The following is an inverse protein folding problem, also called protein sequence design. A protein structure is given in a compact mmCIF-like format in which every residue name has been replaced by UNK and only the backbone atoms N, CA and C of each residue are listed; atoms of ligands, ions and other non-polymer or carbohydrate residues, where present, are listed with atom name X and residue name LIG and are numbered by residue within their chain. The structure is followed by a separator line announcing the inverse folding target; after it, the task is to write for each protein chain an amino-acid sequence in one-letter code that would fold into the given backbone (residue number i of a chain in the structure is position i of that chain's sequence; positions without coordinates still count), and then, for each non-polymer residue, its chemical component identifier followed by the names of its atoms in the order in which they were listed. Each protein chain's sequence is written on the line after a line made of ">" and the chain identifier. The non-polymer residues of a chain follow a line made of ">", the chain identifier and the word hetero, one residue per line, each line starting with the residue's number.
data_IF_627560830363
#
_entry.id   IF_627560830363
#
_cell.length_a   1.000
_cell.length_b   1.000
_cell.length_c   1.000
_cell.angle_alpha   90.00
_cell.angle_beta   90.00
_cell.angle_gamma   90.00
#
_symmetry.space_group_name_H-M   'P 1'
#
loop_
_entity.id
_entity.type
_entity.pdbx_description
1 polymer ?
#
# COMPACT_ATOMS: atom_id res chain seq x y z
N UNK A 1 -20.41 -1.07 -19.36
CA UNK A 1 -19.13 -1.48 -18.11
C UNK A 1 -18.14 -0.58 -18.53
N UNK A 2 -17.64 0.04 -17.35
CA UNK A 2 -16.13 1.13 -17.84
C UNK A 2 -15.29 0.22 -17.46
N UNK A 3 -14.54 -0.28 -18.33
CA UNK A 3 -13.16 -1.24 -18.52
C UNK A 3 -11.75 -0.25 -17.51
N UNK A 4 -12.42 1.03 -17.63
CA UNK A 4 -11.16 2.03 -16.68
C UNK A 4 -11.27 2.06 -15.71
N UNK A 5 -12.22 2.10 -15.03
CA UNK A 5 -13.31 1.75 -13.66
C UNK A 5 -13.06 -0.03 -13.06
N UNK A 6 -12.86 -0.68 -14.06
CA UNK A 6 -13.12 -2.39 -13.30
C UNK A 6 -11.06 -2.08 -13.25
N UNK A 7 -10.57 -1.91 -14.09
CA UNK A 7 -8.85 -2.23 -13.84
C UNK A 7 -8.37 -1.19 -12.86
N UNK A 8 -8.81 0.02 -12.28
CA UNK A 8 -8.82 0.44 -11.23
C UNK A 8 -8.92 0.08 -10.22
N UNK A 9 -10.12 -0.25 -10.09
CA UNK A 9 -10.79 -1.05 -8.92
C UNK A 9 -10.18 -2.17 -8.36
N UNK A 10 -9.65 -2.59 -9.21
CA UNK A 10 -8.93 -4.14 -9.53
C UNK A 10 -7.39 -3.54 -8.65
N UNK A 11 -6.73 -2.83 -8.86
CA UNK A 11 -5.56 -2.79 -8.78
C UNK A 11 -5.39 -2.11 -7.19
N UNK A 12 -6.39 -1.40 -7.18
CA UNK A 12 -7.04 -1.00 -5.58
C UNK A 12 -6.67 -1.30 -4.57
N UNK A 13 -7.89 -2.42 -4.90
CA UNK A 13 -8.51 -3.52 -3.87
C UNK A 13 -6.61 -4.39 -3.85
N UNK A 14 -6.23 -5.04 -4.90
CA UNK A 14 -5.22 -5.98 -4.87
C UNK A 14 -4.07 -4.68 -3.64
N UNK A 15 -3.78 -3.89 -4.28
CA UNK A 15 -2.91 -3.37 -3.62
C UNK A 15 -3.45 -2.84 -1.95
N UNK A 16 -4.47 -2.76 -1.27
CA UNK A 16 -4.77 -2.74 0.11
C UNK A 16 -4.42 -4.32 0.01
N UNK A 17 -5.05 -5.37 -0.38
CA UNK A 17 -4.52 -6.98 0.22
C UNK A 17 -3.56 -7.54 0.29
N UNK A 18 -2.82 -7.08 -0.63
CA UNK A 18 -1.55 -7.58 -0.47
C UNK A 18 -0.46 -6.82 0.47
N UNK A 19 -0.56 -5.60 0.17
CA UNK A 19 -0.36 -4.84 1.66
C UNK A 19 -0.56 -5.55 2.86
N UNK A 20 -1.74 -5.71 2.97
CA UNK A 20 -2.28 -6.38 4.49
C UNK A 20 -1.71 -8.23 4.72
N UNK A 21 -1.39 -8.66 3.44
CA UNK A 21 -0.45 -9.90 3.05
C UNK A 21 0.51 -10.00 4.40
N UNK A 22 1.55 -9.22 3.57
CA UNK A 22 2.58 -8.30 4.38
C UNK A 22 2.43 -7.76 5.44
N UNK A 23 1.55 -7.38 5.83
CA UNK A 23 1.35 -6.56 7.47
C UNK A 23 0.66 -7.75 9.02
N UNK A 24 0.06 -8.42 7.87
CA UNK A 24 -0.59 -9.62 8.81
C UNK A 24 0.54 -10.17 9.77
N UNK A 25 0.29 -10.69 10.84
CA UNK A 25 1.26 -11.43 11.44
C UNK A 25 1.98 -10.77 13.20
N UNK A 26 2.72 -11.04 13.86
CA UNK A 26 3.23 -10.80 14.81
C UNK A 26 4.02 -9.46 14.44
N UNK A 27 4.23 -8.12 14.92
CA UNK A 27 5.40 -7.58 14.69
C UNK A 27 6.60 -7.41 14.82
N UNK A 28 7.13 -8.35 15.86
CA UNK A 28 7.87 -8.56 16.62
C UNK A 28 8.70 -9.56 15.67
N UNK A 29 8.18 -10.74 14.84
CA UNK A 29 8.48 -11.88 14.34
C UNK A 29 8.63 -11.66 12.97
N UNK A 30 10.03 -11.66 12.48
CA UNK A 30 10.07 -11.45 11.05
C UNK A 30 9.88 -12.29 10.19
N UNK A 31 9.79 -13.74 10.39
CA UNK A 31 9.45 -15.31 9.45
C UNK A 31 7.99 -14.93 9.27
N UNK A 32 7.24 -14.20 9.98
CA UNK A 32 5.75 -13.94 9.84
C UNK A 32 5.36 -12.89 8.31
N UNK A 33 6.64 -12.04 7.97
CA UNK A 33 6.41 -11.11 7.25
C UNK A 33 7.24 -11.58 5.93
N UNK A 34 6.78 -11.59 4.73
CA UNK A 34 7.77 -11.90 3.45
C UNK A 34 8.06 -10.70 2.88
N UNK A 35 9.87 -10.62 2.42
CA UNK A 35 9.89 -9.64 2.00
C UNK A 35 9.23 -9.79 0.29
N UNK A 36 8.73 -10.96 -0.42
CA UNK A 36 8.72 -10.97 -1.73
C UNK A 36 7.59 -10.37 -1.36
N UNK A 37 6.24 -10.31 -0.75
CA UNK A 37 5.21 -9.78 0.04
C UNK A 37 5.37 -8.23 -0.05
N UNK A 38 6.14 -8.00 0.56
CA UNK A 38 6.39 -6.52 0.61
C UNK A 38 6.78 -5.87 -0.59
N UNK A 39 7.70 -6.71 -1.23
CA UNK A 39 7.95 -6.32 -2.83
C UNK A 39 6.94 -5.82 -3.78
N UNK A 40 5.87 -7.26 -3.68
CA UNK A 40 4.76 -7.39 -4.20
C UNK A 40 3.76 -6.15 -4.10
N UNK A 41 3.52 -5.46 -2.97
CA UNK A 41 3.07 -4.16 -2.25
C UNK A 41 3.61 -3.60 -3.19
N UNK A 42 4.80 -2.90 -2.46
CA UNK A 42 5.02 -1.63 -3.41
C UNK A 42 5.13 -1.59 -5.04
N UNK A 43 4.94 -2.65 -5.60
CA UNK A 43 4.99 -2.41 -7.22
C UNK A 43 3.59 -2.14 -7.51
N UNK A 44 2.73 -3.10 -6.33
CA UNK A 44 1.10 -2.89 -6.90
C UNK A 44 1.03 -1.73 -6.46
N UNK A 45 1.19 -1.31 -5.76
CA UNK A 45 0.99 0.32 -5.14
C UNK A 45 0.93 1.35 -6.26
N UNK A 46 2.51 1.09 -6.44
CA UNK A 46 2.93 2.10 -7.69
C UNK A 46 1.97 1.85 -9.05
N UNK A 47 1.50 0.72 -9.31
CA UNK A 47 0.40 0.66 -10.80
C UNK A 47 -0.56 1.51 -10.10
N UNK A 48 -0.99 0.87 -8.96
CA UNK A 48 -1.85 1.56 -8.58
C UNK A 48 -2.36 3.28 -8.51
N UNK A 49 -1.26 3.73 -8.04
CA UNK A 49 -0.84 5.22 -7.99
C UNK A 49 -0.83 5.47 -10.14
N UNK A 50 -0.29 4.89 -10.54
CA UNK A 50 -0.35 5.51 -11.74
C UNK A 50 -1.38 5.50 -12.71
N UNK A 51 -2.34 4.43 -12.17
CA UNK A 51 -3.60 4.75 -12.60
C UNK A 51 -4.97 5.78 -12.08
N UNK A 52 -4.42 6.13 -11.16
CA UNK A 52 -4.79 7.72 -10.39
C UNK A 52 -4.21 9.01 -10.81
N UNK A 53 -3.32 9.09 -11.52
CA UNK A 53 -2.72 9.86 -12.55
C UNK A 53 -3.49 10.13 -13.38
N UNK A 54 -3.87 11.67 -13.64
CA UNK A 54 -4.35 11.96 -14.86
C UNK A 54 -6.05 11.98 -14.36
N UNK A 55 -6.41 11.60 -13.58
CA UNK A 55 -7.85 12.24 -12.38
C UNK A 55 -7.81 13.63 -12.08
N UNK A 56 -8.46 14.74 -12.99
CA UNK A 56 -8.53 16.24 -12.41
C UNK A 56 -9.66 16.54 -11.87
N UNK A 57 -10.22 15.69 -11.12
CA UNK A 57 -11.08 15.76 -9.97
C UNK A 57 -10.58 16.10 -8.49
N UNK A 58 -11.58 16.63 -7.83
CA UNK A 58 -11.17 16.74 -6.16
C UNK A 58 -10.94 15.84 -5.69
N UNK A 59 -11.86 14.48 -6.28
CA UNK A 59 -11.57 13.06 -5.73
C UNK A 59 -10.59 12.52 -6.04
N UNK A 60 -9.94 12.61 -7.41
CA UNK A 60 -8.73 12.07 -8.17
C UNK A 60 -7.44 12.46 -7.65
N UNK A 61 -7.42 14.09 -6.93
CA UNK A 61 -6.34 14.53 -5.80
C UNK A 61 -6.30 13.85 -4.94
N UNK A 62 -7.38 13.14 -4.28
CA UNK A 62 -7.51 13.25 -3.20
C UNK A 62 -7.02 11.08 -2.85
N UNK A 63 -7.88 10.65 -3.64
CA UNK A 63 -7.04 9.19 -4.39
C UNK A 63 -5.61 9.17 -4.65
N UNK A 64 -4.69 10.40 -5.46
CA UNK A 64 -3.46 10.39 -5.64
C UNK A 64 -3.32 10.68 -4.35
N UNK A 65 -3.21 11.43 -3.80
CA UNK A 65 -2.89 11.48 -1.96
C UNK A 65 -2.89 10.15 -1.16
N UNK A 66 -3.67 9.92 -1.24
CA UNK A 66 -3.60 8.32 -0.18
C UNK A 66 -2.45 7.10 -1.25
N UNK A 67 -2.45 7.47 -2.41
CA UNK A 67 -1.31 6.10 -3.14
C UNK A 67 0.06 6.63 -2.86
N UNK A 68 0.39 8.10 -2.84
CA UNK A 68 1.13 9.00 -2.20
C UNK A 68 1.73 8.63 -0.73
N UNK A 69 1.07 8.78 -0.19
CA UNK A 69 1.25 8.18 1.26
C UNK A 69 1.75 6.65 1.34
N UNK A 70 0.88 5.64 0.52
CA UNK A 70 1.26 4.51 0.93
C UNK A 70 2.50 3.89 -0.10
N UNK A 71 2.79 4.93 -0.91
CA UNK A 71 4.13 4.40 -1.87
C UNK A 71 5.51 4.76 -0.79
N UNK A 72 5.20 5.93 0.06
CA UNK A 72 6.32 6.62 0.56
C UNK A 72 6.43 6.00 1.60
N UNK A 73 5.52 5.12 2.57
CA UNK A 73 5.36 4.76 3.61
C UNK A 73 6.01 2.88 3.29
N UNK A 74 5.39 2.54 2.24
CA UNK A 74 6.10 0.88 1.65
C UNK A 74 7.85 0.95 1.37
N UNK A 75 7.68 1.95 0.89
CA UNK A 75 9.28 2.37 0.29
C UNK A 75 10.25 2.72 1.55
N UNK A 76 9.54 3.32 2.49
CA UNK A 76 10.31 3.24 3.61
C UNK A 76 10.49 2.20 4.74
N UNK A 77 9.39 1.42 4.42
CA UNK A 77 9.37 -0.04 5.32
C UNK A 77 10.59 -1.01 4.48
N UNK A 78 10.72 -0.68 3.30
CA UNK A 78 11.90 -1.64 2.16
C UNK A 78 13.04 -1.06 2.56
N UNK A 79 13.55 0.57 2.88
CA UNK A 79 14.64 1.16 3.35
C UNK A 79 15.07 0.61 4.65
N UNK A 80 13.99 0.45 5.53
CA UNK A 80 14.37 0.36 6.68
C UNK A 80 15.00 -1.21 6.64
N UNK A 81 14.20 -2.16 6.16
CA UNK A 81 14.36 -3.65 6.04
C UNK A 81 15.79 -3.36 5.35
N UNK A 82 16.13 -2.98 4.26
CA UNK A 82 17.63 -3.11 3.78
C UNK A 82 18.68 -2.66 4.29
N UNK A 83 18.44 -1.38 5.36
CA UNK A 83 19.52 -0.91 6.03
C UNK A 83 19.26 -2.13 7.72
N UNK A 84 18.69 -2.54 7.95
CA UNK A 84 18.53 -3.44 9.37
C UNK A 84 19.33 -4.60 8.70
N UNK A 85 19.19 -4.92 7.58
CA UNK A 85 19.49 -6.48 7.47
C UNK A 85 21.40 -6.87 6.61
N UNK A 86 21.49 -5.48 5.98
CA UNK A 86 22.60 -5.28 5.16
C UNK A 86 24.05 -4.27 6.04
N UNK A 87 23.49 -3.56 6.52
CA UNK A 87 24.01 -2.45 7.26
C UNK A 87 24.52 -2.81 8.29
N UNK A 88 23.62 -2.99 9.28
CA UNK A 88 23.66 -3.12 10.86
C UNK A 88 23.88 -4.36 11.10
N UNK A 89 23.62 -5.23 9.88
CA UNK A 89 23.22 -6.91 10.19
C UNK A 89 22.45 -7.12 11.82
N UNK A 90 21.75 -6.76 11.83
CA UNK A 90 20.61 -6.73 13.12
C UNK A 90 18.79 -6.58 12.52
N UNK A 91 18.66 -8.18 12.80
CA UNK A 91 17.19 -8.65 12.73
C UNK A 91 16.45 -8.11 13.21
N UNK A 92 16.92 -7.57 14.39
CA UNK A 92 15.64 -7.65 15.95
C UNK A 92 14.37 -7.64 16.27
N UNK A 93 13.82 -7.46 16.74
CA UNK A 93 12.62 -7.12 17.40
C UNK A 93 12.30 -5.68 17.10
N UNK A 94 12.98 -4.55 16.99
CA UNK A 94 12.89 -3.05 16.76
C UNK A 94 12.67 -2.83 15.37
N UNK A 95 12.93 -3.40 15.10
CA UNK A 95 13.86 -3.24 13.18
C UNK A 95 12.89 -3.88 12.56
N UNK A 96 12.34 -5.19 13.12
CA UNK A 96 11.17 -6.08 12.38
C UNK A 96 9.62 -5.30 12.43
N UNK A 97 9.36 -4.73 13.70
CA UNK A 97 8.09 -3.95 14.78
C UNK A 97 8.25 -2.72 13.60
N UNK A 98 9.37 -1.73 13.16
CA UNK A 98 9.41 -0.64 12.38
C UNK A 98 9.17 -0.52 11.06
N UNK A 99 9.83 -1.65 10.21
CA UNK A 99 9.36 -2.15 8.97
C UNK A 99 8.01 -3.02 9.11
N UNK A 100 7.10 -3.54 9.66
CA UNK A 100 5.91 -4.12 9.65
C UNK A 100 4.85 -2.58 10.11
N UNK A 101 5.05 -1.79 11.12
CA UNK A 101 4.31 -0.43 11.68
C UNK A 101 4.45 0.69 10.34
N UNK A 102 5.33 1.05 9.65
CA UNK A 102 5.46 1.37 8.26
C UNK A 102 4.61 1.13 7.78
N UNK A 103 4.43 -0.32 6.96
CA UNK A 103 3.49 -1.08 5.72
C UNK A 103 2.14 -0.98 6.52
N UNK A 104 1.56 -0.66 7.90
CA UNK A 104 0.43 -0.33 8.63
C UNK A 104 0.09 0.76 8.34
N UNK A 105 0.59 1.76 8.33
CA UNK A 105 0.33 2.99 7.87
C UNK A 105 0.15 3.39 6.39
N UNK A 106 0.70 2.18 5.06
CA UNK A 106 0.19 2.24 4.12
C UNK A 106 -1.07 1.95 3.81
N UNK A 107 -1.27 0.14 5.08
CA UNK A 107 -2.39 -0.20 4.50
C UNK A 107 -3.45 0.48 4.82
N UNK A 108 -3.76 1.93 6.03
CA UNK A 108 -4.86 2.39 6.02
C UNK A 108 -4.98 3.37 5.28
N UNK A 109 -3.85 3.90 4.42
CA UNK A 109 -4.04 4.43 3.01
C UNK A 109 -4.50 3.98 2.25
N UNK A 110 -4.41 2.72 1.91
CA UNK A 110 -5.03 1.90 1.07
C UNK A 110 -6.35 1.70 1.43
N UNK A 111 -6.53 1.46 2.92
CA UNK A 111 -8.17 1.71 3.18
C UNK A 111 -9.33 2.71 2.39
N UNK A 112 -8.39 3.92 2.85
CA UNK A 112 -9.03 4.95 2.71
C UNK A 112 -9.35 5.52 0.67
N UNK A 113 -7.97 4.94 0.23
CA UNK A 113 -7.94 4.67 -1.26
C UNK A 113 -9.20 4.13 -1.65
N UNK A 114 -9.28 2.52 -1.00
CA UNK A 114 -10.68 2.28 -1.48
C UNK A 114 -11.92 2.70 -0.75
N UNK A 115 -12.27 3.09 0.04
CA UNK A 115 -13.81 3.30 0.78
C UNK A 115 -13.85 4.92 -0.57
N UNK A 116 -12.93 5.49 -0.26
CA UNK A 116 -13.24 6.76 -1.79
C UNK A 116 -13.60 6.15 -3.31
N UNK A 117 -12.49 5.23 -3.48
CA UNK A 117 -13.38 4.79 -5.00
C UNK A 117 -14.88 3.98 -4.79
N UNK A 118 -15.11 3.55 -3.45
CA UNK A 118 -16.55 2.74 -3.38
C UNK A 118 -17.93 3.74 -3.13
N UNK A 119 -17.39 4.77 -2.45
CA UNK A 119 -18.26 5.97 -2.59
C UNK A 119 -18.38 7.05 -4.11
N UNK A 120 -17.29 7.09 -4.55
CA UNK A 120 -17.71 7.42 -6.26
C UNK A 120 -18.72 6.87 -6.56
N UNK A 121 -18.41 5.20 -6.88
CA UNK A 121 -19.02 4.03 -7.53
C UNK A 121 -20.84 4.58 -6.97
N UNK A 122 -20.86 4.67 -5.86
CA UNK A 122 -22.59 4.75 -5.76
C UNK A 122 -23.12 6.08 -5.51
N UNK A 123 -22.49 7.31 -5.41
CA UNK A 123 -23.06 7.96 -6.00
C UNK A 123 -23.17 8.82 -7.86
N UNK A 124 -22.29 7.64 -8.20
CA UNK A 124 -22.53 7.60 -9.63
C UNK A 124 -24.06 6.75 -9.90
N UNK A 125 -24.41 5.90 -9.30
CA UNK A 125 -25.52 5.14 -9.61
C UNK A 125 -27.15 6.31 -9.00
N UNK A 126 -27.03 7.69 -8.39
CA UNK A 126 -28.26 8.10 -7.86
C UNK A 126 -27.58 9.37 -9.19
#
# INVERSE_FOLDING_TARGET
>A
MNMHKIVSGFFFILAMTINFGFFYGNPEVLIDHSAYELFAAIVVNLIATVLKLGDKTQLGAVLLATSLVADIQLIASATVWTIAYYVYHDMGPEATTAIVSLSGGALLANIVSVILFISDTVKSKR
#
